data_IF_702823816366
#
_entry.id   IF_702823816366
#
_cell.length_a   1.000
_cell.length_b   1.000
_cell.length_c   1.000
_cell.angle_alpha   90.00
_cell.angle_beta   90.00
_cell.angle_gamma   90.00
#
_symmetry.space_group_name_H-M   'P 1'
#
loop_
_entity.id
_entity.type
_entity.pdbx_description
1 polymer ?
#
# COMPACT_ATOMS: atom_id res chain seq x y z
N UNK A 1 -48.94 0.32 74.66
CA UNK A 1 -48.27 1.45 74.40
C UNK A 1 -47.75 1.58 72.64
N UNK A 2 -47.82 2.17 71.91
CA UNK A 2 -47.87 2.20 70.56
C UNK A 2 -46.68 3.11 70.23
N UNK A 3 -46.08 2.82 69.36
CA UNK A 3 -44.91 3.76 68.89
C UNK A 3 -45.24 3.34 67.54
N UNK A 4 -45.59 4.79 66.88
CA UNK A 4 -45.64 4.91 65.38
C UNK A 4 -44.36 5.52 65.34
N UNK A 5 -44.21 5.26 63.91
CA UNK A 5 -42.88 5.48 63.49
C UNK A 5 -43.28 6.22 62.34
N UNK A 6 -42.84 7.06 62.15
CA UNK A 6 -43.30 7.94 60.89
C UNK A 6 -42.42 8.12 59.38
N UNK A 7 -42.24 7.02 58.35
CA UNK A 7 -42.37 6.67 57.45
C UNK A 7 -41.93 8.38 56.52
N UNK A 8 -40.68 8.73 56.64
CA UNK A 8 -40.05 10.11 55.25
C UNK A 8 -40.16 9.51 54.48
N UNK A 9 -40.36 9.68 53.24
CA UNK A 9 -40.59 9.91 51.68
C UNK A 9 -39.42 10.49 51.40
N UNK A 10 -38.55 10.48 50.89
CA UNK A 10 -37.69 11.32 49.81
C UNK A 10 -37.63 10.88 48.51
N UNK A 11 -38.61 11.70 47.44
CA UNK A 11 -38.44 11.61 46.41
C UNK A 11 -37.06 12.24 45.51
N UNK A 12 -36.58 11.46 45.56
CA UNK A 12 -35.31 12.21 44.21
C UNK A 12 -35.45 11.78 43.33
N UNK A 13 -35.53 13.24 42.17
CA UNK A 13 -36.31 13.78 40.96
C UNK A 13 -35.09 13.80 40.10
N UNK A 14 -34.78 12.73 39.55
CA UNK A 14 -33.53 12.41 38.40
C UNK A 14 -33.55 13.23 37.44
N UNK A 15 -33.00 14.25 37.52
CA UNK A 15 -32.93 15.46 36.00
C UNK A 15 -31.87 14.63 35.21
N UNK A 16 -32.21 13.76 34.56
CA UNK A 16 -31.99 13.63 33.38
C UNK A 16 -31.23 14.33 32.15
N UNK A 17 -30.15 15.45 32.49
CA UNK A 17 -30.29 16.42 31.27
C UNK A 17 -29.09 15.14 30.09
N UNK A 18 -29.94 15.26 28.83
CA UNK A 18 -29.00 14.24 27.97
C UNK A 18 -28.44 15.31 27.54
N UNK A 19 -27.07 15.45 27.65
CA UNK A 19 -25.99 15.88 26.85
C UNK A 19 -26.65 15.34 25.62
N UNK A 20 -26.63 16.01 24.13
CA UNK A 20 -26.96 15.55 22.96
C UNK A 20 -25.33 15.83 22.77
N UNK A 21 -24.59 14.74 22.40
CA UNK A 21 -22.83 15.06 22.15
C UNK A 21 -23.21 15.16 20.24
N UNK A 22 -23.11 16.30 20.01
CA UNK A 22 -23.54 16.81 18.49
C UNK A 22 -22.12 16.57 18.11
N UNK A 23 -21.76 15.23 17.54
CA UNK A 23 -20.58 14.65 16.74
C UNK A 23 -20.22 16.00 15.97
N UNK A 24 -19.97 16.85 16.24
CA UNK A 24 -19.30 17.38 14.82
C UNK A 24 -17.76 17.00 14.95
N UNK A 25 -17.47 16.18 13.70
CA UNK A 25 -16.00 16.25 13.70
C UNK A 25 -15.23 16.98 14.10
N UNK A 26 -14.69 17.29 15.05
CA UNK A 26 -13.56 18.06 15.70
C UNK A 26 -12.41 17.88 14.26
N UNK A 27 -12.52 18.91 13.78
CA UNK A 27 -10.98 19.27 13.03
C UNK A 27 -9.84 18.71 12.99
N UNK A 28 -9.66 17.92 12.56
CA UNK A 28 -8.14 17.19 13.33
C UNK A 28 -6.72 18.46 14.08
N UNK A 29 -6.64 18.66 15.05
CA UNK A 29 -5.78 20.34 15.25
C UNK A 29 -4.47 19.93 15.14
N UNK A 30 -3.64 18.55 14.56
CA UNK A 30 -2.44 18.27 14.50
C UNK A 30 -1.99 18.78 13.05
N UNK A 31 -0.86 19.36 13.15
CA UNK A 31 -0.27 19.74 12.17
C UNK A 31 -0.63 18.55 10.68
N UNK A 32 -0.11 18.99 9.65
CA UNK A 32 -0.12 18.26 8.28
C UNK A 32 1.32 16.93 8.40
N UNK A 33 2.25 17.86 9.01
CA UNK A 33 3.30 16.97 9.35
C UNK A 33 3.34 15.66 10.56
N UNK A 34 2.77 16.20 11.91
CA UNK A 34 2.45 14.86 12.02
C UNK A 34 1.40 14.20 12.12
N UNK A 35 -0.22 14.34 11.41
CA UNK A 35 -0.73 13.38 10.93
C UNK A 35 0.42 12.48 9.80
N UNK A 36 0.87 12.69 8.68
CA UNK A 36 1.71 12.38 7.85
C UNK A 36 2.80 11.24 9.36
N UNK A 37 3.75 12.03 10.00
CA UNK A 37 4.25 11.20 10.35
C UNK A 37 3.91 9.94 11.46
N UNK A 38 2.67 10.01 11.88
CA UNK A 38 1.34 9.03 12.78
C UNK A 38 1.08 8.05 11.71
N UNK A 39 0.72 8.77 10.27
CA UNK A 39 0.70 7.35 9.25
C UNK A 39 1.87 6.51 9.14
N UNK A 40 2.79 7.32 8.74
CA UNK A 40 3.65 6.68 8.61
C UNK A 40 4.60 5.55 9.72
N UNK A 41 4.62 5.60 10.74
CA UNK A 41 4.76 5.00 12.12
C UNK A 41 3.49 4.12 11.97
N UNK A 42 2.38 3.96 12.10
CA UNK A 42 1.91 3.22 11.65
C UNK A 42 1.58 1.79 10.23
N UNK A 43 1.91 2.53 9.24
CA UNK A 43 2.71 2.18 8.09
C UNK A 43 3.91 1.23 7.86
N UNK A 44 4.75 1.65 8.75
CA UNK A 44 6.11 0.97 9.13
C UNK A 44 5.78 -0.16 10.26
N UNK A 45 4.67 -0.27 10.84
CA UNK A 45 4.16 -1.01 12.01
C UNK A 45 3.77 -2.14 12.22
N UNK A 46 3.09 -2.14 10.54
CA UNK A 46 2.55 -3.54 10.09
C UNK A 46 3.41 -5.11 9.18
N UNK A 47 2.60 -6.11 9.41
CA UNK A 47 2.62 -7.51 9.26
C UNK A 47 2.67 -7.39 7.94
N UNK A 48 2.17 -6.81 7.66
CA UNK A 48 1.80 -7.27 5.59
C UNK A 48 0.60 -6.54 5.31
N UNK A 49 0.57 -6.36 3.73
CA UNK A 49 -0.30 -5.23 3.19
C UNK A 49 -0.26 -5.59 2.07
N UNK A 50 -1.49 -5.16 1.21
CA UNK A 50 -1.85 -5.34 -0.29
C UNK A 50 -1.72 -4.04 -1.23
N UNK A 51 -1.18 -3.12 -2.04
CA UNK A 51 -0.78 -2.79 -2.63
C UNK A 51 -1.50 -2.42 -4.05
N UNK A 52 -1.87 -2.27 -4.11
CA UNK A 52 -2.13 -1.47 -5.88
C UNK A 52 -1.84 -0.51 -6.32
N UNK A 53 -0.84 -0.33 -7.73
CA UNK A 53 -0.56 1.10 -8.06
C UNK A 53 -0.76 0.78 -9.92
N UNK A 54 -1.00 1.75 -10.06
CA UNK A 54 -1.13 2.20 -11.22
C UNK A 54 -0.19 3.73 -11.67
N UNK A 55 0.35 3.39 -12.62
CA UNK A 55 1.29 4.59 -13.11
C UNK A 55 1.10 4.75 -14.73
N UNK A 56 0.46 6.12 -15.04
CA UNK A 56 0.18 6.42 -16.20
C UNK A 56 0.87 7.79 -16.49
N UNK A 57 1.43 7.03 -17.55
CA UNK A 57 2.70 8.33 -18.18
C UNK A 57 1.40 9.19 -19.48
N UNK A 58 2.23 10.54 -19.19
CA UNK A 58 1.43 11.77 -19.55
C UNK A 58 1.83 11.70 -21.56
N UNK A 59 2.61 11.26 -21.69
CA UNK A 59 2.66 10.34 -23.55
C UNK A 59 1.87 9.39 -24.05
N UNK A 60 1.15 8.54 -22.87
CA UNK A 60 0.40 7.26 -23.01
C UNK A 60 0.97 5.80 -22.78
N UNK A 61 0.11 5.39 -22.26
CA UNK A 61 0.63 3.77 -21.70
C UNK A 61 0.30 3.85 -20.21
N UNK A 62 -0.03 2.44 -19.35
CA UNK A 62 -0.12 2.18 -18.31
C UNK A 62 0.33 0.89 -17.95
N UNK A 63 0.71 1.53 -16.88
CA UNK A 63 1.52 0.20 -15.84
C UNK A 63 0.81 0.15 -14.30
N UNK A 64 0.20 -1.18 -14.32
CA UNK A 64 -0.50 -1.84 -13.10
C UNK A 64 0.07 -2.64 -12.30
N UNK A 65 0.54 -2.79 -11.12
CA UNK A 65 1.18 -2.87 -10.24
C UNK A 65 0.23 -3.61 -9.31
N UNK A 66 -0.13 -5.26 -9.10
CA UNK A 66 -0.48 -5.84 -7.52
C UNK A 66 0.42 -6.40 -6.97
N UNK A 67 0.43 -6.03 -5.54
CA UNK A 67 1.62 -6.28 -4.88
C UNK A 67 0.89 -6.87 -3.16
N UNK A 68 1.36 -7.73 -3.15
CA UNK A 68 1.27 -8.03 -1.85
C UNK A 68 2.84 -8.95 -0.92
N UNK A 69 2.91 -8.39 0.45
CA UNK A 69 3.99 -8.64 1.04
C UNK A 69 4.16 -8.41 2.30
N UNK A 70 5.05 -9.15 3.06
CA UNK A 70 5.20 -8.69 4.49
C UNK A 70 5.77 -8.06 4.98
N UNK A 71 6.00 -7.31 4.32
CA UNK A 71 6.92 -6.30 4.09
C UNK A 71 8.79 -6.34 5.33
N UNK A 72 8.92 -7.75 4.91
CA UNK A 72 10.23 -8.08 4.80
C UNK A 72 11.04 -8.82 3.75
N UNK A 73 11.13 -10.63 3.64
CA UNK A 73 11.25 -11.39 3.03
C UNK A 73 10.28 -12.36 2.16
N UNK A 74 9.04 -11.96 2.02
CA UNK A 74 8.22 -12.50 1.33
C UNK A 74 7.28 -11.82 0.68
N UNK A 75 7.38 -11.69 -0.41
CA UNK A 75 6.12 -10.85 -1.62
C UNK A 75 6.29 -11.43 -2.99
N UNK A 76 4.62 -11.64 -3.17
CA UNK A 76 4.27 -11.16 -4.99
C UNK A 76 4.15 -9.93 -5.50
N UNK A 77 4.19 -9.92 -6.53
CA UNK A 77 4.27 -9.11 -7.64
C UNK A 77 3.39 -9.48 -8.90
N UNK A 78 2.90 -8.71 -9.44
CA UNK A 78 2.49 -8.93 -11.27
C UNK A 78 2.03 -7.71 -11.75
N UNK A 79 2.87 -7.16 -12.29
CA UNK A 79 3.12 -6.29 -13.10
C UNK A 79 2.33 -6.08 -14.61
N UNK A 80 1.48 -5.06 -15.02
CA UNK A 80 0.83 -5.39 -16.35
C UNK A 80 0.99 -4.03 -17.13
N UNK A 81 1.64 -4.47 -18.65
CA UNK A 81 1.35 -3.26 -19.18
C UNK A 81 0.38 -3.03 -20.27
N UNK A 82 0.21 -1.99 -20.50
CA UNK A 82 -1.59 -1.95 -21.22
C UNK A 82 -0.78 -1.93 -22.78
N UNK A 83 0.07 -1.85 -23.22
CA UNK A 83 0.88 -1.59 -24.53
C UNK A 83 1.14 -3.65 -24.89
N UNK A 84 1.21 -4.27 -23.57
CA UNK A 84 1.45 -5.53 -23.66
C UNK A 84 2.53 -5.98 -22.60
N UNK A 85 2.52 -7.52 -22.24
CA UNK A 85 3.35 -7.94 -21.21
C UNK A 85 2.73 -7.72 -20.28
N UNK A 86 3.19 -9.29 -19.27
CA UNK A 86 3.10 -9.03 -17.75
C UNK A 86 4.08 -9.82 -17.25
N UNK A 87 4.77 -9.66 -16.20
CA UNK A 87 5.84 -10.09 -15.28
C UNK A 87 5.17 -10.50 -14.19
N UNK A 88 5.55 -11.62 -13.45
CA UNK A 88 5.05 -12.28 -12.17
C UNK A 88 6.25 -12.43 -11.44
N UNK A 89 6.31 -12.30 -10.39
CA UNK A 89 7.44 -12.24 -9.29
C UNK A 89 6.83 -12.72 -8.32
N UNK A 90 7.32 -13.85 -7.69
CA UNK A 90 7.64 -14.80 -5.69
C UNK A 90 9.16 -14.68 -5.13
N UNK A 91 9.01 -13.95 -4.01
CA UNK A 91 10.35 -13.94 -3.54
C UNK A 91 10.12 -14.24 -1.95
N UNK A 92 10.88 -15.34 -1.75
CA UNK A 92 11.19 -16.30 -0.26
C UNK A 92 12.06 -16.02 0.28
N UNK A 93 12.37 -15.52 1.59
CA UNK A 93 13.80 -15.20 1.71
C UNK A 93 14.84 -14.78 0.42
N UNK A 94 15.77 -15.50 0.66
CA UNK A 94 16.79 -15.14 -0.39
C UNK A 94 16.62 -15.63 -1.99
N UNK A 95 15.82 -15.97 -2.28
CA UNK A 95 15.07 -16.60 -3.68
C UNK A 95 13.78 -16.09 -4.63
N UNK A 96 14.31 -15.72 -5.73
CA UNK A 96 13.33 -14.70 -6.66
C UNK A 96 12.68 -16.21 -7.59
N UNK A 97 11.55 -16.00 -7.72
CA UNK A 97 10.78 -16.99 -8.67
C UNK A 97 10.18 -15.88 -9.62
N UNK A 98 10.67 -15.88 -10.79
CA UNK A 98 10.24 -14.93 -11.80
C UNK A 98 9.20 -15.80 -13.16
N UNK A 99 8.40 -15.12 -13.82
CA UNK A 99 7.72 -15.78 -15.00
C UNK A 99 6.86 -14.62 -15.81
N UNK A 100 7.72 -14.27 -16.73
CA UNK A 100 7.57 -13.37 -17.63
C UNK A 100 6.49 -13.94 -18.97
N UNK A 101 5.15 -13.26 -19.27
CA UNK A 101 4.76 -13.65 -20.45
C UNK A 101 5.77 -13.31 -21.63
N UNK A 102 5.06 -13.90 -22.97
CA UNK A 102 5.84 -13.98 -24.46
C UNK A 102 6.16 -12.66 -24.21
N UNK A 103 5.16 -11.82 -24.41
CA UNK A 103 5.11 -9.96 -24.86
C UNK A 103 6.20 -9.47 -24.26
N UNK A 104 5.99 -9.67 -22.87
CA UNK A 104 6.95 -9.27 -22.02
C UNK A 104 8.07 -9.63 -22.54
N UNK A 105 8.69 -10.78 -22.80
CA UNK A 105 10.40 -11.29 -23.25
C UNK A 105 10.82 -10.38 -24.89
N UNK A 106 9.50 -10.20 -25.85
CA UNK A 106 9.54 -9.74 -26.82
C UNK A 106 9.75 -8.02 -26.67
N UNK A 107 8.91 -7.69 -25.90
CA UNK A 107 8.85 -6.06 -26.02
C UNK A 107 9.76 -5.40 -25.08
N UNK A 108 10.14 -5.58 -24.03
CA UNK A 108 11.10 -5.36 -22.59
C UNK A 108 12.68 -6.31 -22.46
N UNK A 109 12.32 -7.11 -22.98
CA UNK A 109 13.94 -7.69 -23.13
C UNK A 109 14.13 -8.53 -24.40
N UNK A 110 13.93 -7.57 -25.43
CA UNK A 110 14.43 -7.71 -26.52
C UNK A 110 14.61 -9.26 -27.53
N UNK A 111 14.10 -10.01 -26.58
CA UNK A 111 13.74 -11.76 -27.45
C UNK A 111 12.85 -11.92 -28.57
N UNK A 112 12.94 -11.44 -29.79
CA UNK A 112 11.76 -11.99 -30.77
C UNK A 112 12.05 -12.63 -31.00
N UNK A 113 12.56 -13.77 -30.96
CA UNK A 113 12.87 -15.64 -30.75
C UNK A 113 11.45 -16.27 -30.21
N UNK A 114 11.10 -15.30 -29.17
CA UNK A 114 10.52 -15.99 -28.39
C UNK A 114 9.30 -16.64 -28.87
N UNK A 115 8.73 -17.80 -29.02
CA UNK A 115 6.96 -17.92 -29.67
C UNK A 115 6.23 -18.63 -28.61
N UNK A 116 6.22 -18.58 -27.92
CA UNK A 116 5.27 -18.85 -26.43
C UNK A 116 5.42 -18.33 -25.19
N UNK A 117 4.54 -18.03 -24.40
CA UNK A 117 4.60 -17.97 -22.87
C UNK A 117 5.11 -18.82 -22.46
N UNK A 118 6.24 -18.40 -21.39
CA UNK A 118 7.02 -18.77 -20.57
C UNK A 118 5.58 -20.15 -19.67
N UNK A 119 6.12 -20.94 -19.49
CA UNK A 119 5.35 -21.51 -18.53
C UNK A 119 5.76 -21.71 -16.62
N UNK A 120 7.03 -22.18 -17.31
CA UNK A 120 7.67 -22.58 -15.78
C UNK A 120 8.26 -21.39 -15.14
N UNK A 121 7.80 -21.03 -13.96
CA UNK A 121 9.04 -20.01 -13.01
C UNK A 121 10.54 -20.17 -13.35
N UNK A 122 11.17 -19.24 -13.46
CA UNK A 122 12.35 -19.11 -13.37
C UNK A 122 12.76 -18.84 -12.07
N UNK A 123 13.68 -19.42 -11.26
CA UNK A 123 14.01 -19.99 -10.03
C UNK A 123 15.66 -19.32 -10.00
N UNK A 124 15.54 -18.32 -9.20
CA UNK A 124 17.17 -17.40 -8.98
C UNK A 124 17.18 -17.02 -7.60
N UNK A 125 18.48 -17.12 -6.87
CA UNK A 125 18.91 -16.18 -5.91
C UNK A 125 18.87 -14.87 -6.21
N UNK A 126 18.50 -14.07 -4.82
CA UNK A 126 18.11 -12.39 -4.83
C UNK A 126 19.80 -12.30 -5.19
N UNK A 127 20.00 -11.17 -6.51
CA UNK A 127 21.07 -10.55 -6.41
C UNK A 127 20.74 -9.34 -5.74
N UNK A 128 21.10 -8.44 -4.62
CA UNK A 128 20.69 -7.50 -4.20
C UNK A 128 21.96 -6.26 -4.40
N UNK A 129 22.60 -6.55 -5.59
CA UNK A 129 23.32 -5.56 -5.81
C UNK A 129 22.38 -4.74 -7.66
N UNK A 130 21.43 -5.68 -7.88
CA UNK A 130 20.77 -5.95 -9.02
C UNK A 130 19.62 -5.22 -9.26
N UNK A 131 18.96 -5.11 -7.96
CA UNK A 131 17.90 -5.46 -7.65
C UNK A 131 16.77 -4.10 -7.88
N UNK A 132 17.57 -3.00 -8.03
CA UNK A 132 17.07 -1.83 -7.65
C UNK A 132 17.08 -1.07 -9.46
N UNK A 133 17.62 -1.77 -10.14
CA UNK A 133 17.94 -1.28 -11.50
C UNK A 133 16.75 -1.86 -12.32
N UNK A 134 16.82 -3.16 -11.96
CA UNK A 134 16.38 -4.25 -13.37
C UNK A 134 14.70 -4.51 -12.93
N UNK A 135 13.72 -3.74 -12.34
CA UNK A 135 12.48 -4.31 -12.03
C UNK A 135 11.62 -5.19 -11.40
N UNK A 136 12.96 -5.86 -10.48
CA UNK A 136 12.37 -6.94 -9.66
C UNK A 136 12.16 -5.89 -8.18
N UNK A 137 11.05 -6.36 -7.83
CA UNK A 137 10.34 -5.43 -6.37
C UNK A 137 10.98 -6.19 -5.30
N UNK A 138 11.71 -5.46 -4.47
CA UNK A 138 12.09 -5.49 -2.90
C UNK A 138 10.43 -5.78 -2.76
N UNK A 139 10.70 -7.04 -1.20
CA UNK A 139 9.34 -7.02 -0.25
C UNK A 139 9.51 -5.85 0.57
N UNK A 140 10.13 -5.16 0.78
CA UNK A 140 10.56 -4.00 1.90
C UNK A 140 9.75 -2.78 0.86
N UNK A 141 8.92 -1.91 1.85
CA UNK A 141 8.56 -0.50 1.29
C UNK A 141 8.75 0.44 2.22
N UNK A 142 9.69 1.27 2.22
CA UNK A 142 9.93 2.66 3.06
C UNK A 142 8.56 3.15 2.92
N UNK A 143 8.21 3.35 4.21
CA UNK A 143 7.24 4.34 4.70
C UNK A 143 7.22 6.41 4.85
N UNK A 144 8.07 6.70 3.89
CA UNK A 144 8.58 8.27 4.45
C UNK A 144 7.64 8.79 3.66
N UNK A 145 7.43 10.42 4.14
CA UNK A 145 7.19 11.88 3.84
C UNK A 145 8.30 12.90 4.10
N UNK A 146 8.80 13.66 3.13
CA UNK A 146 9.08 14.43 2.54
C UNK A 146 9.16 15.61 2.03
N UNK A 147 9.17 16.75 2.52
CA UNK A 147 8.70 18.32 1.77
C UNK A 147 8.06 18.40 3.16
N UNK A 148 7.47 20.05 2.70
CA UNK A 148 6.37 20.78 3.50
C UNK A 148 5.45 20.17 3.36
N UNK A 149 4.10 19.46 4.34
CA UNK A 149 3.36 18.81 3.94
C UNK A 149 1.66 20.63 4.24
N UNK A 150 1.02 19.88 3.56
CA UNK A 150 -0.28 20.76 3.94
C UNK A 150 -1.68 19.84 3.89
N UNK A 151 -2.80 20.31 4.74
CA UNK A 151 -3.61 19.73 5.23
C UNK A 151 -4.67 19.82 3.44
N UNK A 152 -5.21 19.33 3.35
CA UNK A 152 -6.45 19.25 2.60
C UNK A 152 -7.98 18.92 2.84
N UNK A 153 -8.53 18.20 2.23
CA UNK A 153 -10.17 17.90 2.71
C UNK A 153 -10.43 16.83 3.34
N UNK A 154 -11.36 16.64 4.14
CA UNK A 154 -11.87 15.01 4.29
C UNK A 154 -12.27 15.03 2.89
N UNK A 155 -12.41 13.65 2.86
CA UNK A 155 -12.73 12.90 1.35
C UNK A 155 -13.25 11.21 2.04
N UNK A 156 -13.57 10.73 0.92
CA UNK A 156 -13.59 8.99 1.34
C UNK A 156 -12.89 8.15 0.18
N UNK A 157 -11.92 6.81 0.81
CA UNK A 157 -11.06 6.24 0.02
C UNK A 157 -11.81 4.97 0.42
N UNK A 158 -12.28 4.41 -0.76
CA UNK A 158 -12.89 2.87 -0.73
C UNK A 158 -13.58 2.70 0.59
N UNK A 159 -14.77 3.91 0.53
CA UNK A 159 -15.60 3.65 1.01
C UNK A 159 -15.14 4.19 2.67
N UNK A 160 -14.05 4.28 3.41
CA UNK A 160 -13.51 4.87 4.58
C UNK A 160 -13.12 6.47 4.13
N UNK A 161 -13.27 7.40 5.50
CA UNK A 161 -12.89 8.27 6.08
C UNK A 161 -11.51 8.93 6.04
N UNK A 162 -11.19 9.70 5.05
CA UNK A 162 -10.02 9.84 4.76
C UNK A 162 -9.46 11.51 4.65
N UNK A 163 -8.34 12.07 5.67
CA UNK A 163 -7.74 13.19 5.32
C UNK A 163 -6.14 13.71 3.94
N UNK A 164 -7.18 14.69 3.39
CA UNK A 164 -6.02 14.39 2.20
C UNK A 164 -4.68 15.42 3.00
N UNK A 165 -3.54 15.00 2.74
CA UNK A 165 -2.12 15.60 3.08
C UNK A 165 -1.32 15.83 1.84
N UNK A 166 -1.30 17.28 1.38
CA UNK A 166 -0.29 17.18 0.31
C UNK A 166 0.78 17.94 0.51
N UNK A 167 2.31 16.63 -0.08
CA UNK A 167 3.13 17.21 0.16
C UNK A 167 3.96 17.98 -0.99
N UNK A 168 5.18 18.96 -1.28
CA UNK A 168 5.66 19.16 -2.46
C UNK A 168 6.74 18.60 -2.36
N UNK A 169 7.36 18.09 -3.06
CA UNK A 169 9.40 17.82 -3.21
C UNK A 169 9.88 18.71 -4.19
N UNK A 170 10.32 19.79 -3.42
CA UNK A 170 11.48 20.57 -4.43
C UNK A 170 12.61 19.82 -5.19
N UNK A 171 13.09 18.52 -4.71
CA UNK A 171 13.89 17.77 -5.03
C UNK A 171 13.45 16.68 -6.83
N UNK A 172 11.75 17.11 -6.72
CA UNK A 172 11.20 16.05 -7.94
C UNK A 172 10.78 16.98 -8.68
N UNK A 173 11.80 18.22 -9.47
CA UNK A 173 11.17 19.15 -10.06
C UNK A 173 10.10 19.67 -10.48
N UNK A 174 8.92 19.72 -9.32
CA UNK A 174 7.65 20.15 -8.94
C UNK A 174 7.01 19.50 -9.14
N UNK A 175 7.15 18.26 -8.81
CA UNK A 175 6.07 16.87 -8.18
C UNK A 175 5.31 17.04 -7.01
N UNK A 176 4.14 16.70 -7.00
CA UNK A 176 3.12 16.76 -5.80
C UNK A 176 2.72 15.19 -5.52
N UNK A 177 2.86 15.12 -4.44
CA UNK A 177 2.39 13.67 -3.31
C UNK A 177 0.95 14.19 -2.77
N UNK A 178 -0.22 13.79 -2.88
CA UNK A 178 -0.91 13.64 -1.98
C UNK A 178 -1.55 12.18 -1.23
N UNK A 179 -1.29 12.28 -0.10
CA UNK A 179 -1.64 11.40 0.87
C UNK A 179 -3.14 11.22 1.51
N UNK A 180 -3.63 10.24 1.66
CA UNK A 180 -5.26 9.76 1.61
C UNK A 180 -5.00 9.14 3.21
N UNK A 181 -4.83 10.01 4.40
CA UNK A 181 -4.67 9.28 5.59
C UNK A 181 -6.16 8.81 6.45
N UNK A 182 -6.68 7.28 6.84
CA UNK A 182 -7.64 7.50 7.23
C UNK A 182 -8.14 8.37 8.68
N UNK A 183 -9.29 9.09 8.62
CA UNK A 183 -9.19 9.48 10.22
C UNK A 183 -10.32 8.44 11.49
N UNK A 184 -10.34 7.45 10.95
CA UNK A 184 -11.03 6.63 11.78
C UNK A 184 -10.23 5.49 12.43
N UNK A 185 -10.08 5.09 13.17
CA UNK A 185 -9.92 3.64 13.68
C UNK A 185 -7.74 3.84 14.06
N UNK A 186 -6.82 3.66 13.13
CA UNK A 186 -6.05 3.54 13.02
C UNK A 186 -5.14 4.75 11.95
N UNK A 187 -4.46 5.59 11.98
CA UNK A 187 -4.15 6.34 10.62
C UNK A 187 -3.71 5.66 9.63
N UNK A 188 -3.89 4.99 8.26
CA UNK A 188 -3.41 4.59 7.93
C UNK A 188 -3.56 5.17 6.58
N UNK A 189 -1.78 5.09 5.44
CA UNK A 189 -2.35 5.54 4.47
C UNK A 189 -3.27 4.57 3.75
N UNK A 190 -4.54 5.02 3.21
CA UNK A 190 -5.50 4.14 2.36
C UNK A 190 -4.45 4.50 0.53
N UNK A 191 -4.35 5.58 0.71
CA UNK A 191 -4.06 6.02 -0.99
C UNK A 191 -2.83 7.25 -0.94
N UNK A 192 -1.66 7.38 -1.95
CA UNK A 192 -1.06 8.17 -2.25
C UNK A 192 -1.42 8.18 -3.68
N UNK A 193 -1.32 9.66 -4.37
CA UNK A 193 -1.59 10.15 -5.60
C UNK A 193 0.23 10.63 -5.97
N UNK A 194 0.72 10.65 -6.68
CA UNK A 194 1.63 11.22 -7.66
C UNK A 194 1.43 11.84 -8.28
N UNK A 195 1.65 13.13 -8.77
CA UNK A 195 1.07 13.93 -10.12
C UNK A 195 2.69 14.43 -10.26
N UNK A 196 3.48 14.02 -11.45
CA UNK A 196 4.46 14.86 -12.02
C UNK A 196 4.16 15.19 -13.43
N UNK A 197 5.42 15.83 -14.22
CA UNK A 197 5.24 16.22 -15.62
C UNK A 197 4.97 15.15 -16.53
N UNK A 198 5.83 13.70 -16.41
CA UNK A 198 6.18 13.04 -17.08
C UNK A 198 4.98 11.56 -16.80
N UNK A 199 4.31 11.54 -15.92
CA UNK A 199 3.72 10.79 -14.50
C UNK A 199 2.78 10.90 -13.69
N UNK A 200 1.80 10.40 -13.86
CA UNK A 200 0.43 10.08 -12.56
C UNK A 200 0.72 8.70 -12.29
N UNK A 201 1.26 8.63 -10.34
CA UNK A 201 0.92 7.33 -10.36
C UNK A 201 -0.35 7.32 -9.04
N UNK A 202 -0.73 6.20 -8.75
CA UNK A 202 -1.70 6.35 -7.92
C UNK A 202 -1.48 4.74 -7.25
N UNK A 203 -1.27 4.73 -5.61
CA UNK A 203 -1.32 3.76 -4.76
C UNK A 203 -2.15 3.53 -4.05
N UNK A 204 -3.37 2.67 -3.73
CA UNK A 204 -3.31 2.02 -2.88
C UNK A 204 -3.69 0.98 -2.07
N UNK A 205 -3.72 1.12 -0.82
CA UNK A 205 -3.10 0.46 0.29
C UNK A 205 -4.37 -0.41 1.09
N UNK A 206 -4.78 -1.77 0.71
CA UNK A 206 -5.35 -2.38 1.61
C UNK A 206 -5.32 -3.68 2.61
N UNK A 207 -6.22 -4.64 2.97
CA UNK A 207 -6.08 -5.61 3.91
C UNK A 207 -4.52 -5.36 5.05
N UNK A 208 -4.29 -4.62 5.53
CA UNK A 208 -3.94 -4.59 6.78
C UNK A 208 -3.33 -5.56 7.61
N UNK A 209 -2.61 -6.04 7.89
CA UNK A 209 -2.00 -6.72 9.26
C UNK A 209 -2.71 -8.13 8.32
N UNK A 210 -3.32 -8.43 6.80
CA UNK A 210 -3.98 -9.50 7.10
C UNK A 210 -3.29 -10.72 6.55
N UNK A 211 -3.66 -11.90 6.94
CA UNK A 211 -2.73 -13.05 6.17
C UNK A 211 -2.37 -12.83 4.80
N UNK A 212 -1.71 -13.18 4.41
CA UNK A 212 -0.80 -13.77 3.39
C UNK A 212 -0.93 -15.08 2.99
N UNK A 213 -1.36 -15.66 1.26
CA UNK A 213 -1.01 -16.62 0.97
C UNK A 213 0.03 -16.31 -0.18
N UNK A 214 1.73 -16.29 0.29
CA UNK A 214 2.54 -16.65 -0.35
C UNK A 214 3.52 -17.44 -0.36
N UNK A 215 3.49 -18.40 -1.55
CA UNK A 215 3.88 -19.49 -1.75
C UNK A 215 5.15 -19.66 -2.74
N UNK A 216 5.71 -20.49 -2.64
CA UNK A 216 6.70 -21.16 -3.69
C UNK A 216 5.86 -22.11 -5.13
N UNK A 217 6.44 -21.59 -6.15
CA UNK A 217 5.45 -22.84 -6.89
C UNK A 217 6.00 -24.02 -6.60
N UNK A 218 4.68 -24.73 -6.94
CA UNK A 218 5.65 -26.31 -7.18
C UNK A 218 6.78 -26.77 -7.85
N UNK A 219 7.26 -27.78 -7.28
CA UNK A 219 9.03 -28.00 -8.40
C UNK A 219 8.22 -28.44 -9.29
N UNK A 220 7.37 -28.90 -9.96
CA UNK A 220 7.12 -29.03 -11.49
C UNK A 220 6.73 -27.78 -12.27
N UNK A 221 6.53 -27.00 -11.77
CA UNK A 221 6.63 -25.84 -12.50
C UNK A 221 7.59 -24.71 -12.33
N UNK A 222 8.95 -25.14 -11.80
CA UNK A 222 10.13 -24.49 -11.60
C UNK A 222 11.16 -24.92 -12.63
N UNK A 223 12.01 -24.15 -13.07
CA UNK A 223 13.11 -24.12 -13.75
C UNK A 223 14.01 -23.46 -13.06
N UNK A 224 14.70 -24.47 -12.01
CA UNK A 224 16.20 -24.37 -11.21
C UNK A 224 17.33 -23.64 -12.54
N UNK A 225 17.76 -22.27 -12.43
CA UNK A 225 19.06 -21.84 -12.73
C UNK A 225 20.50 -21.84 -12.41
N UNK A 226 20.27 -22.61 -11.18
CA UNK A 226 21.75 -22.56 -10.64
C UNK A 226 21.84 -23.78 -11.17
N UNK A 227 23.56 -23.35 -11.73
CA UNK A 227 24.27 -23.98 -12.60
C UNK A 227 24.20 -23.87 -13.64
N UNK A 228 23.22 -22.99 -14.49
CA UNK A 228 23.32 -22.27 -16.03
C UNK A 228 23.92 -21.47 -16.35
N UNK A 229 25.24 -20.61 -15.32
CA UNK A 229 25.64 -19.33 -15.41
C UNK A 229 27.10 -19.60 -15.06
N UNK A 230 27.50 -21.21 -15.95
CA UNK A 230 28.67 -21.14 -16.20
C UNK A 230 29.67 -20.45 -17.23
#
# INVERSE_FOLDING_TARGET
MRNLVTAVTVAMTCLLTGTAVSGCGAADERSAEAILDDANETMRGLKSVRIDMTTEATKGGTVTTHFATDLDDRCRSKVIWSEGGTLEQIRIGKTDYVRPDRKYLQKWNGDTSVRSDQKLWVKSPVDESKDREKGLASCERPFDAFGKATKGRTTRVDGRDALSVTVKDKADKGGTYTFYVATEGKPYLLRTVYEGTEYRTTTSFRDFDEPLDIQAPKAAEVLDTKGLTD
#
